data_IF_369345192000
#
_entry.id   IF_369345192000
#
_cell.length_a   1.000
_cell.length_b   1.000
_cell.length_c   1.000
_cell.angle_alpha   90.00
_cell.angle_beta   90.00
_cell.angle_gamma   90.00
#
_symmetry.space_group_name_H-M   'P 1'
#
loop_
_entity.id
_entity.type
_entity.pdbx_description
1 polymer ?
#
# COMPACT_ATOMS: atom_id res chain seq x y z
N UNK A 1 -11.12 -16.88 -2.85
CA UNK A 1 -10.11 -16.85 -4.23
C UNK A 1 -9.31 -15.30 -4.00
N UNK A 2 -9.65 -14.28 -4.23
CA UNK A 2 -9.05 -12.94 -4.48
C UNK A 2 -7.90 -12.48 -3.84
N UNK A 3 -8.23 -12.60 -1.67
CA UNK A 3 -7.35 -12.85 -1.10
C UNK A 3 -6.26 -13.71 -1.03
N UNK A 4 -6.39 -15.02 -1.53
CA UNK A 4 -5.51 -15.79 -1.73
C UNK A 4 -4.17 -15.58 -3.12
N UNK A 5 -5.05 -15.39 -4.28
CA UNK A 5 -4.39 -14.79 -5.30
C UNK A 5 -3.07 -13.75 -5.39
N UNK A 6 -3.85 -12.69 -4.14
CA UNK A 6 -3.43 -11.53 -3.69
C UNK A 6 -1.77 -11.84 -2.71
N UNK A 7 -2.25 -12.76 -2.10
CA UNK A 7 -0.99 -13.53 -0.80
C UNK A 7 -0.40 -14.16 -1.76
N UNK A 8 -0.73 -14.84 -2.91
CA UNK A 8 0.31 -15.50 -3.65
C UNK A 8 1.32 -14.32 -4.93
N UNK A 9 0.72 -13.39 -4.88
CA UNK A 9 1.17 -12.47 -5.75
C UNK A 9 2.33 -11.42 -5.00
N UNK A 10 1.98 -11.23 -3.98
CA UNK A 10 3.15 -10.53 -2.87
C UNK A 10 3.74 -11.25 -2.09
N UNK A 11 3.92 -12.78 -2.11
CA UNK A 11 4.92 -13.35 -1.18
C UNK A 11 5.47 -14.44 -2.04
N UNK A 12 4.83 -14.90 -3.10
CA UNK A 12 5.43 -16.48 -3.85
C UNK A 12 6.88 -15.77 -4.98
N UNK A 13 7.91 -16.38 -4.42
CA UNK A 13 9.10 -15.97 -5.32
C UNK A 13 9.07 -16.11 -6.65
N UNK A 14 8.05 -16.88 -6.75
CA UNK A 14 7.96 -17.29 -8.47
C UNK A 14 7.41 -15.98 -9.61
N UNK A 15 7.08 -14.90 -8.82
CA UNK A 15 6.18 -13.80 -8.95
C UNK A 15 7.01 -12.74 -8.82
N UNK A 16 8.26 -12.65 -8.78
CA UNK A 16 9.35 -11.73 -8.56
C UNK A 16 9.14 -10.88 -10.23
N UNK A 17 9.46 -11.26 -11.17
CA UNK A 17 9.28 -10.70 -12.50
C UNK A 17 7.84 -10.12 -12.45
N UNK A 18 6.97 -10.43 -12.42
CA UNK A 18 5.25 -10.18 -12.57
C UNK A 18 5.43 -8.62 -11.52
N UNK A 19 5.68 -8.92 -10.01
CA UNK A 19 5.88 -7.74 -8.79
C UNK A 19 6.76 -6.58 -9.69
N UNK A 20 7.52 -6.62 -9.96
CA UNK A 20 8.58 -5.72 -10.99
C UNK A 20 7.82 -5.08 -12.03
N UNK A 21 7.28 -6.19 -13.14
CA UNK A 21 6.34 -5.28 -14.29
C UNK A 21 5.75 -4.45 -13.56
N UNK A 22 4.28 -4.95 -12.60
CA UNK A 22 3.27 -3.56 -11.75
C UNK A 22 4.01 -2.91 -11.22
N UNK A 23 4.97 -3.12 -10.61
CA UNK A 23 6.24 -1.42 -9.92
C UNK A 23 5.64 -0.40 -10.56
N UNK A 24 5.83 0.02 -11.46
CA UNK A 24 6.31 1.44 -12.20
C UNK A 24 5.57 1.53 -13.60
N UNK A 25 5.20 0.58 -13.90
CA UNK A 25 4.00 0.99 -14.55
C UNK A 25 3.79 1.80 -15.93
N UNK A 26 5.50 0.99 -16.48
CA UNK A 26 6.17 1.90 -17.48
C UNK A 26 5.76 2.00 -19.09
N UNK A 27 5.28 0.23 -18.93
CA UNK A 27 5.12 -0.02 -20.47
C UNK A 27 3.25 -0.21 -20.39
N UNK A 28 2.56 -0.51 -21.63
CA UNK A 28 1.36 -0.53 -21.76
C UNK A 28 1.44 -2.07 -21.42
N UNK A 29 2.10 -2.77 -21.73
CA UNK A 29 1.55 -4.22 -21.02
C UNK A 29 1.45 -4.46 -19.66
N UNK A 30 2.54 -3.25 -18.74
CA UNK A 30 2.35 -3.47 -17.44
C UNK A 30 1.04 -2.72 -17.17
N UNK A 31 0.59 -1.65 -17.45
CA UNK A 31 -0.89 -1.11 -17.91
C UNK A 31 -1.87 -1.90 -17.70
N UNK A 32 -1.80 -2.45 -18.89
CA UNK A 32 -2.81 -4.19 -19.03
C UNK A 32 -2.85 -5.19 -17.99
N UNK A 33 -2.12 -5.13 -17.80
CA UNK A 33 -1.89 -6.15 -16.73
C UNK A 33 -2.31 -5.78 -15.28
N UNK A 34 -2.02 -4.42 -14.59
CA UNK A 34 -2.37 -3.67 -13.71
C UNK A 34 -4.03 -4.04 -13.47
N UNK A 35 -4.39 -3.02 -15.28
CA UNK A 35 -6.00 -2.96 -15.20
C UNK A 35 -6.83 -4.64 -15.14
N UNK A 36 -6.58 -5.59 -15.42
CA UNK A 36 -7.00 -6.78 -15.34
C UNK A 36 -6.74 -7.10 -14.19
N UNK A 37 -6.10 -7.46 -13.29
CA UNK A 37 -5.63 -7.55 -11.85
C UNK A 37 -6.24 -6.78 -11.38
N UNK A 38 -6.71 -5.44 -11.07
CA UNK A 38 -7.65 -4.19 -10.66
C UNK A 38 -8.94 -4.52 -10.97
N UNK A 39 -9.53 -4.84 -11.59
CA UNK A 39 -10.91 -5.70 -11.97
C UNK A 39 -11.16 -6.48 -11.39
N UNK A 40 -10.56 -7.56 -11.22
CA UNK A 40 -10.68 -9.26 -10.09
C UNK A 40 -10.32 -8.35 -8.55
N UNK A 41 -9.37 -7.51 -8.13
CA UNK A 41 -9.25 -7.53 -6.54
C UNK A 41 -9.89 -6.42 -6.25
N UNK A 42 -11.00 -5.44 -6.98
CA UNK A 42 -12.04 -4.53 -6.66
C UNK A 42 -12.69 -5.64 -5.66
N UNK A 43 -12.81 -6.41 -5.90
CA UNK A 43 -14.41 -7.48 -5.12
C UNK A 43 -13.44 -7.87 -3.63
N UNK A 44 -12.18 -6.98 -3.49
CA UNK A 44 -11.34 -7.03 -2.13
C UNK A 44 -10.97 -5.82 -1.80
N UNK A 45 -12.00 -5.18 -0.80
CA UNK A 45 -10.72 -3.54 -0.60
C UNK A 45 -9.42 -3.94 -0.69
N UNK A 46 -8.94 -4.45 0.84
CA UNK A 46 -7.90 -4.23 1.08
C UNK A 46 -6.90 -4.77 -0.02
N UNK A 47 -7.32 -6.31 -0.51
CA UNK A 47 -6.27 -6.26 -1.84
C UNK A 47 -6.06 -5.49 -2.94
N UNK A 48 -7.50 -4.59 -2.90
CA UNK A 48 -7.22 -3.66 -4.02
C UNK A 48 -5.86 -2.59 -3.49
N UNK A 49 -6.33 -2.26 -2.51
CA UNK A 49 -5.48 -1.11 -1.57
C UNK A 49 -3.60 -1.70 -1.79
N UNK A 50 -3.78 -3.20 -1.43
CA UNK A 50 -2.20 -3.86 -1.25
C UNK A 50 -1.56 -3.26 -2.89
N UNK A 51 -2.45 -4.10 -3.86
CA UNK A 51 -1.92 -3.95 -5.52
C UNK A 51 -2.09 -2.57 -5.93
N UNK A 52 -2.40 -1.39 -5.57
CA UNK A 52 -1.90 0.07 -5.35
C UNK A 52 -1.24 -0.01 -4.82
N UNK A 53 -0.79 -0.35 -3.53
CA UNK A 53 0.95 0.08 -3.04
C UNK A 53 1.49 -0.40 -3.79
N UNK A 54 1.89 -1.53 -4.31
CA UNK A 54 2.87 -2.43 -5.57
C UNK A 54 2.92 -1.57 -6.04
N UNK A 55 1.67 -1.10 -7.46
CA UNK A 55 1.88 -0.55 -8.30
C UNK A 55 2.13 1.04 -7.79
N UNK A 56 2.67 1.18 -6.45
CA UNK A 56 2.61 2.94 -6.62
C UNK A 56 1.51 3.89 -7.20
N UNK A 57 0.53 3.43 -7.29
CA UNK A 57 -0.65 4.15 -7.34
C UNK A 57 -0.91 5.27 -6.39
N UNK A 58 -0.54 5.52 -5.29
CA UNK A 58 -0.57 5.81 -3.71
C UNK A 58 -1.77 7.15 -4.50
N UNK A 59 -1.67 7.81 -4.85
CA UNK A 59 -2.99 8.66 -4.94
C UNK A 59 -4.39 7.77 -4.92
N UNK A 60 -4.16 6.80 -5.73
CA UNK A 60 -5.31 6.11 -6.03
C UNK A 60 -5.53 4.99 -4.63
N UNK A 61 -4.69 4.51 -4.01
CA UNK A 61 -5.03 3.90 -2.86
C UNK A 61 -5.18 4.54 -1.90
N UNK A 62 -4.64 6.11 -1.74
CA UNK A 62 -5.87 6.84 -0.59
C UNK A 62 -7.11 7.22 -1.11
N UNK A 63 -7.68 7.57 -2.22
CA UNK A 63 -9.20 7.44 -2.60
C UNK A 63 -9.74 6.59 -1.97
N UNK A 64 -9.16 5.23 -2.00
CA UNK A 64 -9.75 4.15 -1.88
C UNK A 64 -9.50 3.82 -0.46
N UNK A 65 -8.70 4.38 0.67
CA UNK A 65 -8.90 4.29 1.79
C UNK A 65 -9.89 5.33 2.58
N UNK A 66 -10.24 6.27 2.16
CA UNK A 66 -11.63 7.41 2.07
C UNK A 66 -12.40 6.76 1.70
N UNK A 67 -13.39 5.78 0.92
CA UNK A 67 -14.25 5.28 0.73
C UNK A 67 -14.64 4.23 1.79
N UNK A 68 -13.41 3.28 2.41
CA UNK A 68 -13.70 2.53 3.16
C UNK A 68 -14.28 2.81 4.68
N UNK A 69 -14.17 4.29 4.75
CA UNK A 69 -14.73 4.61 6.21
C UNK A 69 -16.05 4.34 6.00
N UNK A 70 -16.68 4.25 4.94
CA UNK A 70 -18.21 4.07 4.89
C UNK A 70 -18.79 2.81 4.60
N UNK A 71 -17.56 1.75 4.49
CA UNK A 71 -17.54 0.16 4.40
C UNK A 71 -18.20 -0.19 6.03
N UNK A 72 -18.60 -1.30 5.77
CA UNK A 72 -19.10 -1.94 7.28
C UNK A 72 -17.68 -3.17 8.07
N UNK A 73 -17.17 -1.91 9.17
CA UNK A 73 -15.80 -2.93 9.43
C UNK A 73 -16.30 -4.20 10.38
N UNK A 74 -15.67 -5.51 9.24
CA UNK A 74 -15.58 -6.70 9.73
C UNK A 74 -14.86 -7.33 10.37
N UNK A 75 -14.52 -8.39 11.34
CA UNK A 75 -13.42 -8.70 12.05
C UNK A 75 -12.36 -9.34 10.68
N UNK A 76 -13.12 -10.14 9.56
CA UNK A 76 -12.39 -10.47 8.39
C UNK A 76 -11.78 -9.42 7.46
N UNK A 77 -12.69 -8.25 7.58
CA UNK A 77 -12.03 -6.44 7.27
C UNK A 77 -10.33 -6.32 7.90
N UNK A 78 -11.10 -5.98 9.24
CA UNK A 78 -9.61 -5.87 10.38
C UNK A 78 -8.66 -7.01 9.49
N UNK A 79 -8.65 -8.18 9.84
CA UNK A 79 -7.55 -9.55 9.72
C UNK A 79 -6.90 -8.90 8.57
N UNK A 80 -7.17 -8.49 7.27
CA UNK A 80 -6.86 -8.56 6.30
C UNK A 80 -6.09 -6.91 6.21
N UNK A 81 -6.33 -6.17 6.59
CA UNK A 81 -5.37 -5.04 6.81
C UNK A 81 -4.31 -5.17 7.71
N UNK A 82 -4.53 -6.20 8.88
CA UNK A 82 -3.41 -6.67 9.79
C UNK A 82 -2.52 -7.54 8.99
N UNK A 83 -2.93 -8.14 7.88
CA UNK A 83 -1.81 -8.29 7.23
C UNK A 83 -1.32 -8.13 6.13
N UNK A 84 -2.09 -6.96 5.51
CA UNK A 84 -1.75 -5.62 4.47
C UNK A 84 -0.30 -4.59 5.95
N UNK A 85 -0.37 -4.63 6.99
CA UNK A 85 0.58 -3.93 7.27
C UNK A 85 1.76 -4.93 7.71
N UNK A 86 1.59 -6.16 8.06
CA UNK A 86 3.30 -7.56 8.33
C UNK A 86 3.57 -7.45 6.88
N UNK A 87 2.88 -7.07 5.82
CA UNK A 87 3.42 -7.20 4.47
C UNK A 87 4.21 -5.71 3.81
N UNK A 88 3.64 -4.59 5.02
CA UNK A 88 4.22 -3.41 4.61
C UNK A 88 5.82 -3.79 4.97
N UNK A 89 6.38 -4.15 6.10
CA UNK A 89 7.31 -4.76 6.89
C UNK A 89 7.75 -5.47 6.00
N UNK A 90 7.56 -6.29 5.26
CA UNK A 90 8.12 -7.22 4.72
C UNK A 90 8.91 -6.98 3.40
N UNK A 91 10.17 -7.72 3.13
CA UNK A 91 10.88 -7.39 2.14
C UNK A 91 10.33 -6.91 0.67
N UNK A 92 9.13 -7.38 0.35
CA UNK A 92 8.67 -7.00 -0.64
C UNK A 92 8.43 -5.45 -1.05
N UNK A 93 8.06 -5.27 0.43
CA UNK A 93 7.50 -3.55 0.30
C UNK A 93 8.59 -2.29 0.85
N UNK A 94 10.17 -3.35 0.42
CA UNK A 94 11.56 -2.50 1.11
C UNK A 94 11.07 -1.53 0.14
N UNK A 95 11.01 -1.18 -1.01
CA UNK A 95 10.97 -0.02 -1.89
C UNK A 95 10.22 0.85 -1.88
N UNK A 96 8.68 0.43 -0.90
CA UNK A 96 7.29 1.19 -0.25
C UNK A 96 8.54 2.08 0.83
N UNK A 97 8.87 1.59 1.55
CA UNK A 97 9.35 1.80 2.94
C UNK A 97 10.81 3.32 2.57
N UNK A 98 11.39 2.73 1.50
CA UNK A 98 12.42 3.68 1.54
C UNK A 98 12.04 5.08 0.39
N UNK A 99 10.68 4.53 -0.11
CA UNK A 99 10.35 5.97 -0.65
C UNK A 99 9.82 6.92 0.35
N UNK A 100 9.50 6.82 1.72
CA UNK A 100 9.12 7.30 3.26
C UNK A 100 10.71 8.05 3.63
N UNK A 101 11.45 7.93 3.02
CA UNK A 101 12.72 9.02 3.51
C UNK A 101 12.47 10.61 3.27
N UNK A 102 11.50 10.38 1.67
CA UNK A 102 11.56 11.64 0.81
C UNK A 102 9.46 12.23 0.88
N UNK A 103 8.77 12.69 2.04
CA UNK A 103 7.77 12.39 1.90
C UNK A 103 6.82 13.11 1.80
N UNK A 104 7.70 14.37 0.98
CA UNK A 104 6.87 15.67 0.11
C UNK A 104 6.95 15.33 -1.00
N UNK A 105 7.79 14.26 -1.76
CA UNK A 105 7.65 13.23 -3.26
C UNK A 105 6.72 12.66 -3.27
N UNK A 106 6.24 11.81 -1.86
CA UNK A 106 5.37 10.55 -1.40
C UNK A 106 4.67 10.57 -0.82
N UNK A 107 3.63 11.87 -1.09
CA UNK A 107 2.52 12.31 0.10
C UNK A 107 1.17 11.66 0.03
N UNK A 108 0.85 11.10 -1.15
CA UNK A 108 0.02 10.14 -1.00
C UNK A 108 0.22 8.60 -0.36
N UNK A 109 1.64 8.28 -0.79
CA UNK A 109 1.93 7.21 0.38
C UNK A 109 1.90 7.94 1.43
N UNK A 110 2.31 8.31 2.32
CA UNK A 110 2.67 8.63 3.71
C UNK A 110 0.81 8.82 4.55
N UNK A 111 0.13 9.63 3.22
CA UNK A 111 -1.27 9.99 3.50
C UNK A 111 -2.28 8.00 3.83
N UNK A 112 -1.60 7.06 2.52
CA UNK A 112 -2.16 5.80 2.98
C UNK A 112 -2.05 5.45 3.75
N UNK A 113 -0.77 5.49 4.11
CA UNK A 113 -0.21 4.80 5.63
C UNK A 113 -0.99 5.23 6.62
N UNK A 114 -0.95 6.30 7.13
CA UNK A 114 -2.10 7.21 7.92
C UNK A 114 -3.48 6.89 8.11
N UNK A 115 -3.99 6.68 6.75
CA UNK A 115 -5.25 6.43 6.19
C UNK A 115 -5.41 4.73 6.73
N UNK A 116 -4.67 3.45 6.58
CA UNK A 116 -4.84 2.45 6.66
C UNK A 116 -4.53 2.40 8.61
N UNK A 117 -3.50 2.87 9.00
CA UNK A 117 -3.50 3.14 10.24
C UNK A 117 -4.62 3.49 11.01
N UNK A 118 -5.52 4.80 10.50
CA UNK A 118 -6.85 4.95 11.39
C UNK A 118 -8.10 4.40 11.22
N UNK A 119 -7.95 2.56 10.16
CA UNK A 119 -9.00 2.11 10.12
C UNK A 119 -9.03 0.66 10.92
N UNK A 120 -7.48 0.84 11.73
CA UNK A 120 -7.31 -0.62 12.44
C UNK A 120 -7.19 0.31 13.92
N UNK A 121 -7.95 -0.56 14.87
CA UNK A 121 -8.05 -0.47 16.10
C UNK A 121 -6.85 -0.62 16.85
N UNK A 122 -6.52 -0.36 18.24
CA UNK A 122 -5.39 -0.17 18.63
C UNK A 122 -4.76 -1.85 18.91
N UNK A 123 -4.84 -2.51 18.03
CA UNK A 123 -3.81 -3.93 17.91
C UNK A 123 -2.27 -3.91 17.63
N UNK A 124 -1.83 -5.01 17.37
CA UNK A 124 -0.09 -4.76 17.35
C UNK A 124 0.14 -4.29 15.50
N UNK A 125 -0.64 -4.70 14.99
CA UNK A 125 -0.52 -4.06 13.74
C UNK A 125 -0.61 -2.29 13.76
N UNK A 126 -1.39 -2.01 14.53
CA UNK A 126 -1.85 -0.31 14.58
C UNK A 126 -0.21 0.14 14.91
N UNK A 127 0.35 -0.15 16.22
CA UNK A 127 1.47 -0.30 16.87
C UNK A 127 2.77 -0.44 15.77
N UNK A 128 2.56 -1.71 15.04
CA UNK A 128 3.88 -1.47 14.11
C UNK A 128 3.80 -0.63 12.61
N UNK A 129 2.50 -0.11 12.48
CA UNK A 129 2.20 1.01 11.52
C UNK A 129 2.63 2.63 11.90
N UNK A 130 2.07 2.35 12.94
CA UNK A 130 1.99 3.70 13.99
C UNK A 130 4.40 3.82 14.26
N UNK A 131 4.84 2.69 14.47
CA UNK A 131 6.21 2.72 15.10
C UNK A 131 7.46 3.05 13.56
N UNK A 132 6.62 2.71 12.40
CA UNK A 132 7.17 2.40 11.02
C UNK A 132 6.96 4.47 10.88
N UNK A 133 5.88 5.20 11.07
CA UNK A 133 5.63 6.00 10.64
C UNK A 133 6.36 7.34 11.83
N UNK A 134 6.27 6.91 12.93
CA UNK A 134 7.27 8.01 13.23
C UNK A 134 9.02 7.84 13.08
N UNK A 135 9.25 6.72 12.37
CA UNK A 135 10.30 6.79 11.72
C UNK A 135 10.95 7.74 10.58
N UNK A 136 9.51 8.41 10.16
CA UNK A 136 9.64 8.96 9.10
C UNK A 136 9.94 10.91 9.29
N UNK A 137 10.44 11.28 8.30
CA UNK A 137 11.44 12.60 8.87
C UNK A 137 10.09 13.10 9.01
N UNK A 138 10.65 13.89 10.10
CA UNK A 138 9.32 15.40 10.33
C UNK A 138 9.42 15.84 9.03
N UNK A 139 8.70 16.31 8.05
CA UNK A 139 8.60 17.58 7.21
C UNK A 139 9.13 18.82 7.39
N UNK A 140 8.66 19.13 8.50
CA UNK A 140 9.38 20.30 9.29
C UNK A 140 10.70 20.75 9.45
N UNK A 141 11.49 19.82 9.05
CA UNK A 141 12.71 20.04 9.62
C UNK A 141 13.40 19.78 7.89
N UNK A 142 13.18 19.32 7.21
CA UNK A 142 13.87 19.43 5.57
C UNK A 142 13.37 20.36 5.32
N UNK A 143 14.99 21.44 4.32
CA UNK A 143 15.04 22.46 4.12
C UNK A 143 13.81 22.56 2.90
N UNK A 144 13.07 23.67 2.50
CA UNK A 144 12.16 23.96 1.45
C UNK A 144 12.85 23.49 0.13
N UNK A 145 12.45 22.17 -0.84
CA UNK A 145 12.65 21.46 -1.96
C UNK A 145 12.90 22.81 -2.69
N UNK A 146 14.64 23.55 -3.32
CA UNK A 146 14.35 24.72 -4.22
C UNK A 146 13.86 23.95 -5.40
N UNK A 147 12.82 24.72 -6.09
CA UNK A 147 12.12 23.94 -7.94
C UNK A 147 13.50 24.95 -8.27
N UNK A 148 13.89 23.58 -8.98
CA UNK A 148 14.63 23.76 -10.33
C UNK A 148 13.69 24.19 -11.58
#
# INVERSE_FOLDING_TARGET
MVHTLNNILLTSTELFDLRNQLKDLKTESSWSLFACLYRSWCHSPVATVSLCLLAQTYKHACDLLQIFGDIEVTVDFLTEIDKLVQLIESPIFTYLRLQLLDPQQNTYLVKSLYGLLMLLPQSDAFHTLRHRLACVPNVQLMPPQKTK
#
